data_IF_143572932338
#
_entry.id   IF_143572932338
#
_cell.length_a   1.000
_cell.length_b   1.000
_cell.length_c   1.000
_cell.angle_alpha   90.00
_cell.angle_beta   90.00
_cell.angle_gamma   90.00
#
_symmetry.space_group_name_H-M   'P 1'
#
loop_
_entity.id
_entity.type
_entity.pdbx_description
1 polymer ?
#
# COMPACT_ATOMS: atom_id res chain seq x y z
N UNK A 1 23.84 29.34 0.49
CA UNK A 1 22.57 28.91 0.34
C UNK A 1 22.29 28.16 -0.91
N UNK A 2 22.81 28.35 -2.10
CA UNK A 2 22.46 27.70 -2.71
C UNK A 2 22.38 25.67 -3.07
N UNK A 3 23.18 25.32 -2.20
CA UNK A 3 23.92 23.84 -2.18
C UNK A 3 22.40 23.53 -1.46
N UNK A 4 21.86 24.13 -0.43
CA UNK A 4 20.56 23.45 1.02
C UNK A 4 19.67 23.03 -0.01
N UNK A 5 19.19 24.00 -0.34
CA UNK A 5 18.19 24.04 -1.50
C UNK A 5 18.15 23.17 -2.69
N UNK A 6 19.27 22.49 -3.27
CA UNK A 6 19.70 21.25 -4.35
C UNK A 6 19.32 20.60 -3.57
N UNK A 7 20.38 20.17 -2.33
CA UNK A 7 19.59 18.91 -1.23
C UNK A 7 18.49 18.53 -0.77
N UNK A 8 17.38 19.91 -0.50
CA UNK A 8 16.52 19.41 -0.20
C UNK A 8 15.67 19.29 -1.49
N UNK A 9 15.74 19.88 -2.33
CA UNK A 9 15.42 19.29 -3.78
C UNK A 9 15.46 17.96 -4.26
N UNK A 10 16.50 17.39 -3.95
CA UNK A 10 16.63 15.97 -4.48
C UNK A 10 16.27 15.06 -3.48
N UNK A 11 16.19 15.67 -1.92
CA UNK A 11 15.58 14.54 -1.21
C UNK A 11 14.22 14.83 -1.31
N UNK A 12 13.40 15.32 -1.96
CA UNK A 12 11.98 15.75 -1.94
C UNK A 12 11.90 14.32 -3.11
N UNK A 13 12.48 14.98 -4.04
CA UNK A 13 12.77 13.71 -5.69
C UNK A 13 12.65 11.95 -4.99
N UNK A 14 13.44 12.26 -4.01
CA UNK A 14 13.99 10.66 -4.12
C UNK A 14 13.17 10.09 -2.60
N UNK A 15 12.65 10.59 -1.77
CA UNK A 15 11.76 10.39 -1.28
C UNK A 15 10.05 10.04 -1.73
N UNK A 16 9.90 11.20 -2.40
CA UNK A 16 8.32 10.93 -3.50
C UNK A 16 8.97 9.15 -4.11
N UNK A 17 9.77 9.04 -4.96
CA UNK A 17 10.48 8.22 -5.63
C UNK A 17 10.48 6.84 -4.99
N UNK A 18 10.73 7.00 -3.87
CA UNK A 18 11.10 5.86 -2.70
C UNK A 18 9.64 5.78 -2.00
N UNK A 19 8.50 6.36 -1.43
CA UNK A 19 7.18 6.01 -0.80
C UNK A 19 6.45 5.44 -2.28
N UNK A 20 6.75 6.22 -4.06
CA UNK A 20 5.83 5.65 -4.67
C UNK A 20 6.32 3.96 -5.50
N UNK A 21 7.71 3.93 -5.12
CA UNK A 21 7.94 2.51 -5.50
C UNK A 21 7.90 1.78 -4.36
N UNK A 22 7.87 1.75 -2.89
CA UNK A 22 7.30 1.47 -2.02
C UNK A 22 5.74 0.81 -2.04
N UNK A 23 5.39 1.50 -2.00
CA UNK A 23 3.72 1.30 -1.95
C UNK A 23 3.50 0.72 -3.45
N UNK A 24 3.91 0.61 -4.47
CA UNK A 24 3.41 -0.10 -5.79
C UNK A 24 4.01 -1.46 -5.23
N UNK A 25 5.37 -1.86 -4.84
CA UNK A 25 5.53 -2.82 -4.20
C UNK A 25 4.98 -3.47 -2.99
N UNK A 26 4.28 -2.95 -2.26
CA UNK A 26 3.42 -3.53 -1.15
C UNK A 26 1.79 -3.70 -1.71
N UNK A 27 1.56 -2.79 -2.61
CA UNK A 27 0.16 -3.16 -3.37
C UNK A 27 0.64 -4.33 -4.47
N UNK A 28 1.55 -4.23 -5.05
CA UNK A 28 1.49 -5.85 -5.88
C UNK A 28 2.04 -6.80 -5.14
N UNK A 29 2.72 -6.60 -4.01
CA UNK A 29 3.06 -8.11 -2.85
C UNK A 29 1.67 -8.36 -1.97
N UNK A 30 0.51 -7.36 -1.69
CA UNK A 30 -0.85 -7.85 -1.18
C UNK A 30 -1.42 -8.82 -1.76
N UNK A 31 -1.68 -8.04 -3.81
CA UNK A 31 -2.44 -8.85 -4.59
C UNK A 31 -1.48 -10.33 -4.16
N UNK A 32 -0.62 -9.99 -4.52
CA UNK A 32 0.30 -11.92 -4.56
C UNK A 32 -0.10 -12.80 -3.51
N UNK A 33 0.08 -12.17 -2.20
CA UNK A 33 -0.45 -12.73 -1.41
C UNK A 33 -2.23 -13.30 -1.61
N UNK A 34 -2.93 -12.55 -1.85
CA UNK A 34 -3.97 -12.83 -2.04
C UNK A 34 -4.01 -14.21 -2.84
N UNK A 35 -3.78 -14.22 -4.09
CA UNK A 35 -3.85 -14.92 -5.02
C UNK A 35 -2.81 -16.43 -4.59
N UNK A 36 -1.96 -16.28 -3.30
CA UNK A 36 -1.08 -17.45 -3.09
C UNK A 36 -2.23 -18.34 -1.80
N UNK A 37 -3.76 -16.97 -1.38
CA UNK A 37 -4.71 -17.70 -0.33
C UNK A 37 -5.31 -18.12 -1.20
N UNK A 38 -5.70 -17.70 -2.42
CA UNK A 38 -6.92 -18.52 -3.28
C UNK A 38 -6.50 -19.72 -3.81
N UNK A 39 -5.27 -19.88 -4.19
CA UNK A 39 -4.45 -20.93 -5.12
C UNK A 39 -4.31 -21.97 -3.54
N UNK A 40 -3.66 -21.71 -2.38
CA UNK A 40 -3.76 -22.56 -1.75
C UNK A 40 -5.09 -23.24 -0.48
N UNK A 41 -5.81 -22.11 -1.52
CA UNK A 41 -7.53 -23.06 -0.70
C UNK A 41 -7.80 -23.70 -1.58
N UNK A 42 -7.80 -23.81 -2.76
CA UNK A 42 -8.03 -24.70 -3.90
C UNK A 42 -7.46 -25.79 -4.16
N UNK A 43 -5.81 -26.07 -3.09
CA UNK A 43 -4.97 -27.22 -3.30
C UNK A 43 -5.46 -27.72 -1.74
N UNK A 44 -6.13 -27.39 -0.84
CA UNK A 44 -6.40 -27.45 0.37
C UNK A 44 -5.29 -27.64 1.19
N UNK A 45 -4.43 -27.02 1.11
CA UNK A 45 -3.19 -26.53 2.01
C UNK A 45 -3.90 -26.31 3.70
N UNK A 46 -3.20 -26.71 4.22
CA UNK A 46 -3.20 -26.82 6.03
C UNK A 46 -3.84 -25.02 6.45
N UNK A 47 -4.44 -24.94 7.43
CA UNK A 47 -5.25 -24.17 7.36
C UNK A 47 -4.42 -22.93 8.28
N UNK A 48 -3.10 -23.81 8.65
CA UNK A 48 -2.33 -23.02 9.52
C UNK A 48 -1.61 -21.63 8.62
N UNK A 49 -1.64 -22.48 7.60
CA UNK A 49 -0.61 -21.91 6.61
C UNK A 49 -1.27 -20.51 5.62
N UNK A 50 -2.73 -21.32 5.34
CA UNK A 50 -3.56 -20.11 5.02
C UNK A 50 -3.75 -19.40 6.11
N UNK A 51 -3.81 -19.06 7.39
CA UNK A 51 -3.53 -18.01 8.35
C UNK A 51 -2.76 -17.48 8.33
N UNK A 52 -1.33 -18.30 8.09
CA UNK A 52 0.27 -17.36 8.19
C UNK A 52 -0.33 -16.20 6.75
N UNK A 53 -0.30 -16.93 5.69
CA UNK A 53 -0.66 -16.09 4.66
C UNK A 53 -1.66 -14.76 4.82
N UNK A 54 -2.98 -15.48 5.40
CA UNK A 54 -3.65 -14.07 5.70
C UNK A 54 -3.27 -12.99 6.60
N UNK A 55 -2.15 -13.43 7.70
CA UNK A 55 -1.91 -12.70 8.80
C UNK A 55 -0.61 -11.75 8.50
N UNK A 56 -0.24 -12.61 7.19
CA UNK A 56 1.16 -11.74 6.58
C UNK A 56 0.39 -10.49 5.60
N UNK A 57 -0.21 -10.96 4.95
CA UNK A 57 -1.63 -9.66 3.91
C UNK A 57 -2.25 -8.63 4.50
N UNK A 58 -2.43 -9.06 6.09
CA UNK A 58 -2.79 -7.74 6.97
C UNK A 58 -1.97 -6.87 7.25
N UNK A 59 -1.07 -7.37 7.95
CA UNK A 59 0.05 -6.87 8.04
C UNK A 59 0.65 -6.04 6.58
N UNK A 60 0.54 -6.53 5.42
CA UNK A 60 1.36 -5.48 3.99
C UNK A 60 0.49 -4.56 3.82
N UNK A 61 -1.05 -4.82 4.07
CA UNK A 61 -2.36 -3.73 4.35
C UNK A 61 -1.90 -2.41 4.87
N UNK A 62 -1.59 -3.22 6.50
CA UNK A 62 -1.52 -1.57 7.44
C UNK A 62 -0.45 -0.97 7.12
N UNK A 63 0.69 -1.75 6.32
CA UNK A 63 1.79 -1.08 6.17
C UNK A 63 1.59 -0.14 4.90
N UNK A 64 0.95 -0.57 3.33
CA UNK A 64 0.19 -0.18 2.56
C UNK A 64 -0.31 1.06 2.88
N UNK A 65 -1.00 1.15 3.86
CA UNK A 65 -2.15 2.34 4.39
C UNK A 65 -0.78 3.48 4.86
N UNK A 66 -0.46 2.82 5.80
CA UNK A 66 0.54 4.20 6.33
C UNK A 66 1.31 4.82 5.09
N UNK A 67 1.64 4.00 4.03
CA UNK A 67 2.34 4.66 2.84
C UNK A 67 1.95 5.25 1.95
N UNK A 68 0.45 4.67 2.05
CA UNK A 68 -0.49 5.44 1.09
C UNK A 68 -1.52 6.98 1.92
N UNK A 69 -1.10 6.77 3.22
CA UNK A 69 -1.50 8.45 3.83
C UNK A 69 -0.21 9.19 3.90
N UNK A 70 0.99 8.66 4.03
CA UNK A 70 2.00 9.43 3.44
C UNK A 70 1.92 9.55 2.31
N UNK A 71 1.59 9.24 0.64
CA UNK A 71 2.19 9.56 -0.53
C UNK A 71 0.49 10.76 -0.46
N UNK A 72 -0.27 10.59 -0.18
CA UNK A 72 -1.41 11.68 -0.08
C UNK A 72 -0.36 12.72 0.02
N UNK A 73 -0.31 12.45 1.59
CA UNK A 73 -0.15 14.33 2.02
C UNK A 73 1.10 14.65 1.14
N UNK A 74 2.43 13.73 1.11
CA UNK A 74 3.14 14.32 -0.22
C UNK A 74 2.49 14.77 -1.31
N UNK A 75 1.90 14.14 -1.66
CA UNK A 75 1.48 14.45 -3.38
C UNK A 75 0.34 16.31 -3.11
N UNK A 76 -0.09 16.30 -1.58
CA UNK A 76 -0.91 17.62 -1.26
C UNK A 76 0.35 18.86 -1.63
N UNK A 77 1.67 18.32 -0.92
CA UNK A 77 2.61 19.19 -0.51
C UNK A 77 3.27 19.67 -1.87
N UNK A 78 3.44 18.71 -2.61
CA UNK A 78 3.98 18.58 -4.04
C UNK A 78 3.20 19.71 -4.93
N UNK A 79 1.94 19.47 -4.84
CA UNK A 79 1.15 19.92 -5.69
C UNK A 79 1.11 21.95 -5.36
N UNK A 80 1.50 22.41 -3.95
CA UNK A 80 1.07 23.39 -3.62
C UNK A 80 2.81 24.44 -4.30
N UNK A 81 3.69 23.71 -3.97
CA UNK A 81 5.19 24.20 -4.23
C UNK A 81 5.20 24.01 -6.11
N UNK A 82 4.85 22.95 -6.76
CA UNK A 82 4.49 22.56 -8.18
C UNK A 82 3.85 23.52 -8.75
N UNK A 83 2.49 23.66 -8.42
CA UNK A 83 1.54 23.55 -9.38
C UNK A 83 0.97 23.34 -10.42
N UNK A 84 1.83 21.97 -11.04
CA UNK A 84 1.17 21.32 -12.02
C UNK A 84 0.17 19.86 -11.76
N UNK A 85 -0.88 20.03 -12.57
CA UNK A 85 -1.58 19.06 -13.00
C UNK A 85 -1.24 17.54 -13.03
N UNK A 86 -0.08 17.21 -13.36
CA UNK A 86 0.30 15.92 -12.74
C UNK A 86 0.29 15.51 -11.39
N UNK A 87 0.47 16.04 -10.48
CA UNK A 87 0.61 15.55 -9.04
C UNK A 87 -1.09 15.32 -8.67
N UNK A 88 -2.26 15.86 -9.04
CA UNK A 88 -3.67 15.10 -8.96
C UNK A 88 -4.06 13.92 -9.53
N UNK A 89 -2.82 13.34 -10.85
CA UNK A 89 -2.72 11.68 -10.89
C UNK A 89 -2.42 11.07 -9.90
N UNK A 90 -1.29 11.40 -9.18
CA UNK A 90 -1.08 10.89 -7.97
C UNK A 90 -1.91 10.84 -7.08
N UNK A 91 -2.16 11.91 -6.67
CA UNK A 91 -3.26 11.60 -5.79
C UNK A 91 -4.08 10.54 -5.62
N UNK A 92 -5.10 10.64 -6.82
CA UNK A 92 -6.02 10.01 -7.39
C UNK A 92 -5.72 8.54 -7.12
N UNK A 93 -4.06 8.09 -7.72
CA UNK A 93 -3.56 6.83 -7.35
C UNK A 93 -3.63 6.37 -6.44
N UNK A 94 -3.41 7.20 -5.35
CA UNK A 94 -2.89 6.94 -3.88
C UNK A 94 -4.43 6.50 -3.18
N UNK A 95 -5.22 7.61 -3.69
CA UNK A 95 -6.53 7.12 -2.76
C UNK A 95 -7.45 5.91 -3.33
N UNK A 96 -7.11 5.44 -4.66
CA UNK A 96 -7.80 4.28 -5.19
C UNK A 96 -7.23 3.15 -4.91
N UNK A 97 -5.48 3.53 -4.67
CA UNK A 97 -5.00 2.58 -3.74
C UNK A 97 -4.85 2.20 -2.22
N UNK A 98 -5.58 3.04 -1.52
CA UNK A 98 -6.09 3.32 -0.19
C UNK A 98 -7.37 2.61 -0.09
N UNK A 99 -8.19 3.04 -0.48
CA UNK A 99 -9.45 1.79 -0.91
C UNK A 99 -9.62 1.04 -0.92
N UNK A 100 -8.93 0.13 -1.87
CA UNK A 100 -8.54 -1.03 -2.22
C UNK A 100 -7.47 -1.81 -1.23
N UNK A 101 -7.11 -1.28 -0.54
CA UNK A 101 -6.00 -1.88 0.64
C UNK A 101 -7.18 -1.79 1.69
N UNK A 102 -8.01 -0.71 2.21
CA UNK A 102 -9.70 -0.97 3.18
C UNK A 102 -10.37 -2.22 2.43
N UNK A 103 -10.61 -2.10 1.24
CA UNK A 103 -11.44 -3.27 1.01
C UNK A 103 -10.82 -4.78 1.26
N UNK A 104 -9.53 -5.11 0.95
CA UNK A 104 -9.07 -6.39 1.24
C UNK A 104 -8.49 -6.41 2.94
N UNK A 105 -8.38 -5.32 3.80
CA UNK A 105 -8.44 -5.61 4.63
C UNK A 105 -9.77 -5.90 5.46
N UNK A 106 -11.03 -5.42 4.81
CA UNK A 106 -12.11 -6.03 5.29
C UNK A 106 -12.04 -7.74 4.93
N UNK A 107 -12.12 -8.02 3.81
CA UNK A 107 -12.29 -9.20 3.41
C UNK A 107 -11.22 -9.90 4.26
N UNK A 108 -9.80 -10.10 4.64
CA UNK A 108 -9.27 -10.46 5.39
C UNK A 108 -9.86 -10.53 7.14
N UNK A 109 -9.87 -9.82 7.19
CA UNK A 109 -10.75 -9.62 8.42
C UNK A 109 -11.87 -10.27 8.87
N UNK A 110 -12.78 -10.52 7.80
CA UNK A 110 -14.09 -11.08 7.81
C UNK A 110 -13.31 -12.55 7.53
N UNK A 111 -12.44 -13.15 6.64
CA UNK A 111 -12.46 -14.43 6.52
C UNK A 111 -11.68 -14.94 7.88
N UNK A 112 -10.82 -13.99 8.54
CA UNK A 112 -10.08 -14.23 9.68
C UNK A 112 -11.32 -14.76 11.28
N UNK A 113 -12.16 -14.26 11.06
CA UNK A 113 -13.01 -14.28 11.85
C UNK A 113 -14.23 -15.83 11.50
N UNK A 114 -14.41 -15.74 10.44
CA UNK A 114 -15.20 -16.93 9.91
C UNK A 114 -13.97 -18.32 9.90
N UNK A 115 -12.97 -18.15 9.88
CA UNK A 115 -11.55 -19.45 9.85
C UNK A 115 -11.52 -19.59 11.51
N UNK A 116 -11.46 -18.51 12.38
CA UNK A 116 -11.27 -19.06 13.83
C UNK A 116 -12.66 -19.43 14.54
N UNK A 117 -14.00 -19.73 13.80
CA UNK A 117 -15.14 -19.75 14.35
C UNK A 117 -15.24 -18.80 15.00
N UNK A 118 -16.94 -19.31 14.75
CA UNK A 118 -17.42 -18.33 16.13
C UNK A 118 -17.25 -19.83 17.42
#
# INVERSE_FOLDING_TARGET
MDSLNRLKKINRSFLFKLTGRTSLFLFLFSVFLIVLYVSGSYQDFLDSTLNFVLTSCSATILGLFVFSAAGILQSVVLFFISKRKSYWIYFFVYIFSCVFSAGIFFLARTISIIAKGI
#
